data_IF_464945870880
#
_entry.id   IF_464945870880
#
_cell.length_a   1.000
_cell.length_b   1.000
_cell.length_c   1.000
_cell.angle_alpha   90.00
_cell.angle_beta   90.00
_cell.angle_gamma   90.00
#
_symmetry.space_group_name_H-M   'P 1'
#
loop_
_entity.id
_entity.type
_entity.pdbx_description
1 polymer ?
#
# COMPACT_ATOMS: atom_id res chain seq x y z
N UNK A 1 -11.46 -36.46 -4.29
CA UNK A 1 -11.94 -35.37 -4.13
C UNK A 1 -10.79 -34.16 -3.19
N UNK A 2 -10.02 -34.63 -2.65
CA UNK A 2 -8.59 -34.24 -2.11
C UNK A 2 -7.86 -33.71 -2.45
N UNK A 3 -7.81 -33.90 -3.89
CA UNK A 3 -6.51 -33.30 -4.78
C UNK A 3 -6.15 -31.84 -4.95
N UNK A 4 -8.03 -31.42 -5.34
CA UNK A 4 -8.60 -30.51 -5.65
C UNK A 4 -7.18 -28.97 -4.46
N UNK A 5 -7.63 -29.10 -3.19
CA UNK A 5 -7.69 -27.72 -2.26
C UNK A 5 -5.92 -28.24 -2.05
N UNK A 6 -5.20 -29.50 -1.95
CA UNK A 6 -3.81 -29.36 -1.94
C UNK A 6 -3.27 -28.99 -2.82
N UNK A 7 -3.70 -28.57 -3.95
CA UNK A 7 -3.50 -28.02 -5.55
C UNK A 7 -3.12 -26.86 -5.19
N UNK A 8 -4.38 -26.10 -4.96
CA UNK A 8 -4.72 -24.74 -4.86
C UNK A 8 -3.99 -24.22 -3.56
N UNK A 9 -3.82 -24.48 -2.87
CA UNK A 9 -3.45 -24.38 -1.37
C UNK A 9 -1.64 -23.96 -1.77
N UNK A 10 -1.51 -24.81 -2.70
CA UNK A 10 -0.23 -24.77 -3.03
C UNK A 10 0.34 -23.91 -3.85
N UNK A 11 -0.56 -23.48 -4.81
CA UNK A 11 -0.79 -22.28 -5.78
C UNK A 11 -0.55 -21.02 -5.13
N UNK A 12 -1.78 -21.10 -3.94
CA UNK A 12 -2.03 -19.70 -3.43
C UNK A 12 -0.59 -19.75 -2.22
N UNK A 13 0.37 -20.77 -1.56
CA UNK A 13 1.56 -20.12 -1.17
C UNK A 13 2.41 -19.75 -2.10
N UNK A 14 2.35 -20.53 -2.96
CA UNK A 14 3.67 -20.23 -4.21
C UNK A 14 3.26 -18.28 -5.01
N UNK A 15 1.84 -18.19 -4.66
CA UNK A 15 1.97 -17.13 -4.92
C UNK A 15 1.91 -15.71 -4.00
N UNK A 16 1.86 -16.26 -2.76
CA UNK A 16 1.94 -15.49 -1.62
C UNK A 16 3.38 -15.08 -1.67
N UNK A 17 4.66 -16.14 -1.46
CA UNK A 17 6.34 -15.87 -1.65
C UNK A 17 6.27 -14.65 -2.70
N UNK A 18 5.34 -14.87 -3.93
CA UNK A 18 6.10 -14.17 -5.07
C UNK A 18 5.51 -12.69 -4.88
N UNK A 19 4.31 -12.46 -4.36
CA UNK A 19 3.81 -10.83 -3.69
C UNK A 19 4.29 -10.56 -2.86
N UNK A 20 5.37 -11.44 -1.44
CA UNK A 20 5.86 -11.08 -0.27
C UNK A 20 7.21 -10.52 -0.88
N UNK A 21 7.86 -11.13 -1.49
CA UNK A 21 9.12 -10.61 -2.43
C UNK A 21 9.23 -9.44 -3.05
N UNK A 22 8.18 -9.00 -3.86
CA UNK A 22 7.89 -8.07 -4.53
C UNK A 22 7.63 -6.79 -3.31
N UNK A 23 6.88 -7.16 -2.68
CA UNK A 23 6.82 -6.23 -0.93
C UNK A 23 7.86 -6.05 -0.57
N UNK A 24 8.71 -6.56 -0.19
CA UNK A 24 9.98 -7.01 0.16
C UNK A 24 10.91 -5.85 -0.30
N UNK A 25 11.02 -6.02 -1.41
CA UNK A 25 11.56 -5.18 -2.52
C UNK A 25 11.24 -3.73 -2.58
N UNK A 26 9.91 -3.25 -2.91
CA UNK A 26 9.21 -1.91 -2.38
C UNK A 26 9.36 -1.48 -0.88
N UNK A 27 9.43 -2.55 -0.17
CA UNK A 27 9.55 -2.02 1.55
C UNK A 27 10.56 -1.28 1.78
N UNK A 28 11.80 -2.19 0.83
CA UNK A 28 13.29 -2.37 0.93
C UNK A 28 13.62 -0.41 0.30
N UNK A 29 13.06 -0.35 -0.47
CA UNK A 29 13.42 1.15 -1.37
C UNK A 29 12.84 1.98 -0.51
N UNK A 30 11.47 2.07 -0.22
CA UNK A 30 10.91 2.77 0.72
C UNK A 30 11.18 3.48 1.79
N UNK A 31 12.14 2.32 2.85
CA UNK A 31 12.54 2.59 4.21
C UNK A 31 13.95 2.52 4.07
N UNK A 32 14.72 3.27 2.68
CA UNK A 32 16.07 3.06 2.26
C UNK A 32 17.40 2.21 2.74
N UNK A 33 16.56 0.99 2.58
CA UNK A 33 17.25 -0.01 2.96
C UNK A 33 17.06 -1.16 4.57
N UNK A 34 16.06 0.03 5.09
CA UNK A 34 15.86 -0.24 6.60
C UNK A 34 15.08 -1.41 6.62
N UNK A 35 14.44 -1.57 5.83
CA UNK A 35 13.30 -3.25 5.92
C UNK A 35 13.00 -3.90 4.83
N UNK A 36 12.47 -4.76 5.26
CA UNK A 36 12.31 -6.46 4.73
C UNK A 36 11.21 -7.00 4.73
N UNK A 37 10.12 -7.47 4.02
CA UNK A 37 8.76 -8.31 4.35
C UNK A 37 9.43 -9.88 4.19
N UNK A 38 9.08 -10.81 5.37
CA UNK A 38 9.91 -12.03 4.93
C UNK A 38 8.41 -13.48 5.48
N UNK A 39 8.40 -14.06 5.19
CA UNK A 39 7.44 -14.91 5.54
C UNK A 39 7.96 -15.91 6.18
N UNK A 40 7.03 -16.33 7.43
CA UNK A 40 7.84 -17.62 8.69
C UNK A 40 6.99 -18.59 7.62
N UNK A 41 7.45 -19.88 8.82
CA UNK A 41 7.23 -21.30 8.18
C UNK A 41 5.68 -21.44 8.09
N UNK A 42 4.82 -20.58 8.46
CA UNK A 42 3.42 -21.02 8.73
C UNK A 42 2.45 -19.65 7.72
N UNK A 43 3.29 -18.84 6.65
CA UNK A 43 2.56 -18.17 6.27
C UNK A 43 2.26 -16.10 6.72
N UNK A 44 2.92 -16.25 7.81
CA UNK A 44 3.12 -15.16 8.83
C UNK A 44 3.82 -14.16 8.45
N UNK A 45 3.86 -13.04 8.55
CA UNK A 45 5.05 -11.76 7.88
C UNK A 45 5.12 -11.45 9.24
N UNK A 46 6.63 -11.47 8.88
CA UNK A 46 7.98 -10.53 9.89
C UNK A 46 8.66 -9.86 8.89
N UNK A 47 9.11 -8.90 10.00
CA UNK A 47 10.09 -7.69 9.52
C UNK A 47 11.30 -7.90 9.98
N UNK A 48 12.35 -7.68 8.85
CA UNK A 48 13.76 -8.15 8.84
C UNK A 48 14.14 -6.55 8.88
N UNK A 49 14.99 -5.98 9.73
CA UNK A 49 15.56 -4.69 10.01
C UNK A 49 16.95 -4.75 10.09
N UNK A 50 17.57 -4.56 9.03
CA UNK A 50 18.74 -4.62 8.60
C UNK A 50 19.65 -3.12 8.91
N UNK A 51 18.93 -1.97 10.06
CA UNK A 51 19.47 -1.30 10.86
C UNK A 51 19.86 -1.96 12.28
N UNK A 52 19.71 -3.12 12.23
CA UNK A 52 19.29 -3.50 13.63
C UNK A 52 19.83 -4.77 13.62
N UNK A 53 20.83 -5.19 12.09
CA UNK A 53 21.58 -6.23 12.23
C UNK A 53 20.90 -7.73 11.64
N UNK A 54 19.92 -7.11 10.75
CA UNK A 54 19.45 -7.94 10.28
C UNK A 54 17.85 -9.00 11.28
N UNK A 55 17.62 -8.53 12.28
CA UNK A 55 16.95 -8.85 13.23
C UNK A 55 15.57 -9.50 12.63
N UNK A 56 14.78 -10.41 12.86
CA UNK A 56 13.39 -10.71 13.03
C UNK A 56 12.76 -10.26 13.48
N UNK A 57 11.93 -9.33 13.32
CA UNK A 57 10.50 -8.62 14.11
C UNK A 57 9.36 -9.04 13.59
N UNK A 58 8.41 -9.24 14.98
CA UNK A 58 7.22 -9.40 14.29
C UNK A 58 6.52 -7.94 14.06
N UNK A 59 5.39 -8.05 13.13
CA UNK A 59 4.70 -6.88 12.76
C UNK A 59 3.70 -6.20 13.55
N UNK A 60 3.65 -6.69 14.58
CA UNK A 60 2.72 -6.02 16.46
C UNK A 60 3.84 -5.20 16.65
N UNK A 61 4.77 -4.99 16.47
CA UNK A 61 6.06 -4.57 16.78
C UNK A 61 6.15 -2.83 16.07
N UNK A 62 5.68 -3.54 14.57
CA UNK A 62 6.14 -1.42 14.01
C UNK A 62 5.08 -0.50 15.12
N UNK A 63 5.55 0.91 14.38
CA UNK A 63 5.12 2.37 14.15
C UNK A 63 4.00 2.10 13.48
N UNK A 64 2.57 3.31 13.65
CA UNK A 64 2.06 3.47 12.46
C UNK A 64 2.51 3.83 11.23
N UNK A 65 3.31 4.70 11.14
CA UNK A 65 4.08 5.12 9.84
C UNK A 65 4.37 3.71 9.32
N UNK A 66 5.17 2.51 9.94
CA UNK A 66 6.03 1.78 9.43
C UNK A 66 4.62 0.44 9.03
N UNK A 67 3.48 0.49 9.72
CA UNK A 67 2.66 -0.65 9.37
C UNK A 67 1.80 0.23 8.49
N UNK A 68 1.90 1.41 8.11
CA UNK A 68 1.54 1.75 7.09
C UNK A 68 2.39 1.55 5.85
N UNK A 69 4.05 1.72 5.85
CA UNK A 69 4.50 1.82 4.49
C UNK A 69 4.44 0.00 4.44
N UNK A 70 4.54 -0.78 5.19
CA UNK A 70 4.38 -2.56 5.12
C UNK A 70 3.44 -2.59 4.40
N UNK A 71 1.91 -2.13 4.96
CA UNK A 71 0.51 -2.82 3.93
C UNK A 71 0.43 -2.31 2.66
N UNK A 72 1.03 -0.77 2.84
CA UNK A 72 1.04 -0.03 1.15
C UNK A 72 2.01 -1.21 0.23
N UNK A 73 3.08 -1.46 0.75
CA UNK A 73 4.17 -2.23 -0.33
C UNK A 73 3.66 -3.44 -0.64
N UNK A 74 2.62 -4.03 0.63
CA UNK A 74 1.98 -5.54 0.33
C UNK A 74 0.90 -5.33 -1.00
N UNK A 75 0.15 -3.92 -0.57
CA UNK A 75 -1.01 -3.88 -1.11
C UNK A 75 -0.76 -3.68 -2.61
N UNK A 76 0.23 -3.03 -2.90
CA UNK A 76 0.82 -2.34 -4.03
C UNK A 76 1.55 -3.66 -4.91
N UNK A 77 2.33 -4.70 -4.45
CA UNK A 77 2.62 -5.78 -4.70
C UNK A 77 1.57 -7.10 -5.11
N UNK A 78 0.16 -7.00 -4.67
CA UNK A 78 -1.05 -7.74 -4.65
C UNK A 78 -1.61 -6.93 -6.17
N UNK A 79 -1.93 -5.47 -6.43
CA UNK A 79 -2.54 -5.40 -7.14
C UNK A 79 -1.87 -5.57 -8.31
N UNK A 80 0.14 -5.29 -8.25
CA UNK A 80 0.61 -5.46 -9.38
C UNK A 80 0.75 -7.08 -9.88
N UNK A 81 0.82 -7.91 -9.06
CA UNK A 81 0.47 -9.57 -9.40
C UNK A 81 -1.06 -9.86 -9.79
N UNK A 82 -2.10 -9.01 -9.89
CA UNK A 82 -3.41 -9.17 -10.17
C UNK A 82 -3.15 -8.91 -11.87
N UNK A 83 -3.00 -7.72 -12.02
CA UNK A 83 -2.79 -7.39 -13.07
C UNK A 83 -2.44 -8.08 -14.05
N UNK A 84 -0.95 -8.92 -13.14
CA UNK A 84 -1.00 -10.17 -14.94
C UNK A 84 -1.12 -10.97 -15.61
N UNK A 85 -2.38 -10.98 -14.72
CA UNK A 85 -3.39 -12.36 -14.90
C UNK A 85 -4.72 -12.08 -15.68
N UNK A 86 -4.55 -10.85 -16.56
CA UNK A 86 -5.31 -10.61 -17.03
C UNK A 86 -6.49 -10.55 -17.97
N UNK A 87 -7.37 -10.24 -16.89
CA UNK A 87 -8.87 -9.58 -17.56
C UNK A 87 -8.44 -8.36 -17.61
N UNK A 88 -8.80 -7.38 -18.60
CA UNK A 88 -9.14 -5.97 -18.89
C UNK A 88 -9.96 -5.00 -18.00
N UNK A 89 -9.94 -4.66 -17.12
CA UNK A 89 -10.72 -3.79 -16.10
C UNK A 89 -9.98 -2.84 -15.90
N UNK A 90 -10.45 -1.56 -15.95
CA UNK A 90 -9.87 -0.58 -15.15
C UNK A 90 -9.52 -0.57 -13.44
N UNK A 91 -8.84 -1.11 -13.00
CA UNK A 91 -9.06 -1.02 -11.24
C UNK A 91 -8.86 -0.14 -10.69
N UNK A 92 -9.32 -0.08 -9.81
CA UNK A 92 -9.10 1.30 -8.86
C UNK A 92 -8.48 0.72 -7.21
N UNK A 93 -7.72 1.38 -6.71
CA UNK A 93 -7.16 1.49 -5.70
C UNK A 93 -7.06 2.27 -4.46
N UNK A 94 -7.59 2.15 -3.97
CA UNK A 94 -7.78 3.45 -2.64
C UNK A 94 -7.52 2.98 -1.38
N UNK A 95 -6.17 4.19 -1.16
CA UNK A 95 -5.42 4.42 0.21
C UNK A 95 -6.57 5.21 0.97
N UNK A 96 -6.97 4.93 1.99
CA UNK A 96 -8.00 5.77 2.89
C UNK A 96 -6.99 5.74 4.40
N UNK A 97 -6.76 7.28 4.73
CA UNK A 97 -6.06 7.51 5.79
C UNK A 97 -4.92 6.46 6.83
N UNK A 98 -3.77 7.07 6.26
CA UNK A 98 -2.71 6.42 7.04
C UNK A 98 -1.35 7.87 6.80
N UNK A 99 -1.33 8.86 5.96
CA UNK A 99 -0.42 9.61 5.56
C UNK A 99 -0.18 10.27 6.92
N UNK A 100 -1.03 10.72 7.95
CA UNK A 100 -0.86 11.62 9.00
C UNK A 100 -0.05 11.05 10.03
N UNK A 101 0.80 9.83 9.73
CA UNK A 101 1.66 9.55 10.70
C UNK A 101 3.16 9.26 10.02
N UNK A 102 3.08 9.53 8.80
CA UNK A 102 4.37 10.02 8.48
C UNK A 102 4.90 10.98 8.46
N UNK A 103 6.30 10.77 8.23
CA UNK A 103 7.20 12.20 8.28
C UNK A 103 7.09 12.78 6.73
N UNK A 104 7.84 14.14 6.75
CA UNK A 104 7.55 14.65 5.31
C UNK A 104 8.14 14.24 3.69
N UNK A 105 9.42 13.80 4.46
CA UNK A 105 10.01 12.71 3.66
C UNK A 105 9.87 11.69 3.17
N UNK A 106 9.25 10.59 4.21
CA UNK A 106 7.97 9.47 3.73
C UNK A 106 6.94 10.27 3.24
N UNK A 107 6.44 10.83 3.42
CA UNK A 107 5.29 11.13 2.36
C UNK A 107 5.76 11.17 0.91
N UNK A 108 6.48 12.04 0.62
CA UNK A 108 7.08 12.57 -0.71
C UNK A 108 7.43 11.12 -1.68
N UNK A 109 8.02 10.04 -1.05
CA UNK A 109 8.45 8.86 -1.66
C UNK A 109 7.78 8.07 -1.53
N UNK A 110 6.71 7.87 -0.94
CA UNK A 110 5.22 7.30 -0.85
C UNK A 110 4.22 7.84 -1.99
N UNK A 111 4.13 9.17 -2.13
CA UNK A 111 3.55 9.72 -3.34
C UNK A 111 4.37 9.59 -4.57
N UNK A 112 4.91 9.79 -4.37
CA UNK A 112 6.50 9.30 -6.13
C UNK A 112 6.25 8.01 -6.17
N UNK A 113 6.22 7.14 -5.23
CA UNK A 113 5.44 5.91 -5.89
C UNK A 113 4.24 5.23 -5.92
N UNK A 114 3.62 5.92 -6.13
CA UNK A 114 1.80 6.05 -5.97
C UNK A 114 1.88 6.22 -7.35
N UNK A 115 2.42 7.47 -7.90
CA UNK A 115 2.54 8.30 -9.15
C UNK A 115 2.93 6.68 -10.41
N UNK A 116 4.01 6.52 -9.91
CA UNK A 116 4.28 5.04 -10.41
C UNK A 116 3.93 3.79 -10.89
N UNK A 117 3.06 3.82 -9.91
CA UNK A 117 1.85 2.90 -10.27
C UNK A 117 0.88 2.74 -11.18
N UNK A 118 0.62 4.14 -11.19
CA UNK A 118 -0.48 4.88 -12.09
C UNK A 118 -0.28 4.50 -13.18
N UNK A 119 -0.91 3.48 -14.16
CA UNK A 119 -1.10 3.62 -15.54
C UNK A 119 -2.29 3.15 -16.25
N UNK A 120 -2.54 2.73 -17.32
CA UNK A 120 -2.88 3.12 -18.20
C UNK A 120 -4.49 1.99 -17.47
N UNK A 121 -3.88 1.27 -16.93
CA UNK A 121 -4.91 0.34 -16.35
C UNK A 121 -5.43 0.19 -15.32
N UNK A 122 -4.46 1.43 -14.21
CA UNK A 122 -5.04 1.22 -12.55
C UNK A 122 -5.27 2.60 -12.34
N UNK A 123 -6.03 3.22 -11.43
CA UNK A 123 -6.46 4.31 -11.02
C UNK A 123 -6.19 4.17 -9.30
N UNK A 124 -5.11 4.88 -8.99
CA UNK A 124 -5.03 5.14 -7.43
C UNK A 124 -5.22 6.02 -7.04
N UNK A 125 -6.55 6.10 -5.72
CA UNK A 125 -7.23 7.21 -4.92
C UNK A 125 -6.56 7.36 -3.82
N UNK A 126 -6.49 8.62 -3.65
CA UNK A 126 -5.88 8.88 -2.12
C UNK A 126 -6.86 9.37 -1.20
N UNK A 127 -7.63 9.37 -0.23
CA UNK A 127 -8.27 9.98 0.90
C UNK A 127 -7.43 9.70 1.95
N UNK A 128 -7.45 11.53 2.55
CA UNK A 128 -6.26 12.01 3.52
C UNK A 128 -6.89 13.64 3.82
N UNK A 129 -6.84 13.66 4.97
CA UNK A 129 -6.79 15.19 5.15
C UNK A 129 -5.61 15.99 5.48
N UNK A 130 -4.32 14.95 5.37
CA UNK A 130 -3.33 16.22 5.22
C UNK A 130 -2.90 16.86 4.37
N UNK A 131 -2.34 18.14 4.72
CA UNK A 131 -2.34 18.99 3.71
C UNK A 131 -1.27 19.13 2.76
N UNK A 132 -0.19 18.23 3.19
CA UNK A 132 0.95 17.88 2.32
C UNK A 132 0.58 17.60 0.86
N UNK A 133 -0.49 16.14 1.03
CA UNK A 133 -1.06 15.63 0.24
C UNK A 133 -1.77 16.27 -1.04
N UNK A 134 -2.35 17.10 -0.56
CA UNK A 134 -3.09 18.34 -1.85
C UNK A 134 -2.29 18.98 -2.39
N UNK A 135 -0.66 19.62 -1.84
CA UNK A 135 0.39 20.39 -2.69
C UNK A 135 0.83 19.40 -3.90
N UNK A 136 0.94 18.17 -3.71
CA UNK A 136 1.15 16.94 -4.59
C UNK A 136 0.27 16.11 -5.55
N UNK A 137 -0.51 16.15 -4.85
CA UNK A 137 -1.51 15.65 -5.84
C UNK A 137 -2.73 16.78 -6.99
N UNK A 138 -2.60 16.79 -8.16
CA UNK A 138 -2.90 18.13 -8.80
C UNK A 138 -4.45 18.09 -8.90
N UNK A 139 -5.27 16.56 -9.54
CA UNK A 139 -6.30 16.55 -9.48
C UNK A 139 -6.87 15.99 -8.42
N UNK A 140 -7.96 16.89 -7.52
CA UNK A 140 -8.54 16.35 -5.81
C UNK A 140 -10.08 17.01 -6.25
N UNK A 141 -10.57 15.74 -5.36
CA UNK A 141 -12.00 16.24 -4.97
C UNK A 141 -11.93 16.66 -3.47
N UNK A 142 -12.06 17.64 -3.40
CA UNK A 142 -12.42 18.80 -1.96
C UNK A 142 -14.08 18.33 -1.53
N UNK A 143 -14.10 17.89 -0.77
CA UNK A 143 -14.98 17.51 0.13
C UNK A 143 -15.26 18.85 1.58
N UNK A 144 -16.49 19.17 0.92
CA UNK A 144 -16.17 20.73 2.30
C UNK A 144 -17.83 19.72 3.01
N UNK A 145 -17.56 20.23 4.64
CA UNK A 145 -18.57 19.37 5.23
C UNK A 145 -19.85 20.25 5.62
N UNK A 146 -21.08 19.68 5.58
CA UNK A 146 -21.94 20.32 6.16
C UNK A 146 -22.01 21.63 6.88
N UNK A 147 -22.89 22.59 6.83
CA UNK A 147 -22.89 23.78 7.62
C UNK A 147 -24.00 23.71 8.49
N UNK A 148 -24.12 24.52 9.41
CA UNK A 148 -25.54 24.22 10.63
C UNK A 148 -26.85 25.20 9.74
N UNK A 149 -26.47 25.58 8.73
CA UNK A 149 -27.36 26.19 7.90
C UNK A 149 -27.99 25.32 7.09
N UNK A 150 -28.31 23.89 7.27
CA UNK A 150 -28.72 22.94 6.82
C UNK A 150 -28.02 22.74 5.41
N UNK A 151 -26.93 23.54 4.46
CA UNK A 151 -26.87 22.68 3.26
C UNK A 151 -25.67 21.50 3.53
N UNK A 152 -26.57 20.15 3.19
CA UNK A 152 -25.35 18.72 3.13
C UNK A 152 -23.86 19.18 2.79
N UNK A 153 -22.47 17.84 3.19
CA UNK A 153 -22.10 18.22 2.55
C UNK A 153 -21.93 18.67 0.95
N UNK A 154 -21.07 19.19 0.76
CA UNK A 154 -20.33 19.29 -0.71
C UNK A 154 -19.47 18.86 -1.37
N UNK A 155 -19.09 18.55 -2.35
CA UNK A 155 -17.88 18.21 -3.29
C UNK A 155 -17.95 19.03 -4.90
N UNK A 156 -16.80 19.08 -4.75
CA UNK A 156 -16.26 20.17 -5.69
C UNK A 156 -14.80 19.81 -6.71
N UNK A 157 -14.74 19.71 -7.47
CA UNK A 157 -13.46 18.87 -7.93
C UNK A 157 -12.37 20.17 -8.76
N UNK A 158 -11.21 20.07 -8.25
CA UNK A 158 -10.15 20.99 -8.04
C UNK A 158 -9.13 19.85 -9.31
N UNK A 159 -8.28 20.68 -10.48
CA UNK A 159 -7.98 19.95 -11.32
C UNK A 159 -6.56 21.02 -11.71
#
# INVERSE_FOLDING_TARGET
MFRGKEFVDFLAEEQLIHVTKNASERLHDLTRGRYALVLDSSGGFLIADYFNGGEKRPTTSLSGGETFLTSLALALSLSASIQLTGEQNLEFFFLDEGFGTLDTELLDTVVTALEQLQTDHLAVGVISHVPELQERLQTRLLVTPATAEGTGSRVTVQS
#
